data_IF_160581107470
#
_entry.id   IF_160581107470
#
_cell.length_a   1.000
_cell.length_b   1.000
_cell.length_c   1.000
_cell.angle_alpha   90.00
_cell.angle_beta   90.00
_cell.angle_gamma   90.00
#
_symmetry.space_group_name_H-M   'P 1'
#
loop_
_entity.id
_entity.type
_entity.pdbx_description
1 polymer ?
#
# COMPACT_ATOMS: atom_id res chain seq x y z
N UNK A 1 -0.90 -0.87 -14.45
CA UNK A 1 0.48 -1.09 -13.56
C UNK A 1 1.08 -0.22 -15.18
N UNK A 2 1.05 -0.72 -16.09
CA UNK A 2 2.21 0.20 -17.25
C UNK A 2 2.52 1.72 -16.92
N UNK A 3 0.98 2.26 -16.65
CA UNK A 3 1.01 4.29 -16.10
C UNK A 3 1.77 4.34 -15.31
N UNK A 4 1.66 4.08 -14.27
CA UNK A 4 2.53 4.14 -13.12
C UNK A 4 3.25 3.95 -13.36
N UNK A 5 4.42 3.05 -13.81
CA UNK A 5 5.81 2.85 -14.09
C UNK A 5 6.73 4.13 -14.57
N UNK A 6 5.52 4.91 -15.89
CA UNK A 6 5.96 5.94 -16.37
C UNK A 6 5.99 6.91 -15.43
N UNK A 7 4.98 7.60 -14.73
CA UNK A 7 4.61 8.96 -14.28
C UNK A 7 3.99 8.49 -13.29
N UNK A 8 3.83 7.80 -12.42
CA UNK A 8 3.95 7.48 -11.23
C UNK A 8 4.60 7.96 -10.09
N UNK A 9 4.64 8.89 -8.88
CA UNK A 9 4.86 9.48 -7.74
C UNK A 9 5.44 7.94 -6.96
N UNK A 10 6.67 7.70 -6.41
CA UNK A 10 7.47 6.72 -5.55
C UNK A 10 7.38 6.83 -4.24
N UNK A 11 6.96 6.39 -3.47
CA UNK A 11 7.10 6.39 -2.01
C UNK A 11 7.73 5.21 -1.29
N UNK A 12 8.89 5.23 -0.40
CA UNK A 12 9.36 3.53 -0.10
C UNK A 12 9.32 3.64 1.44
N UNK A 13 9.73 2.80 2.27
CA UNK A 13 9.97 2.44 3.20
C UNK A 13 10.41 1.29 3.34
N UNK A 14 10.94 0.56 5.02
CA UNK A 14 12.06 -0.57 4.46
C UNK A 14 10.78 -2.05 3.97
N UNK A 15 10.03 -2.14 4.05
CA UNK A 15 9.44 -3.04 3.66
C UNK A 15 8.10 -2.98 2.63
N UNK A 16 8.01 -1.83 2.28
CA UNK A 16 6.53 -1.29 0.99
C UNK A 16 7.22 -0.31 0.38
N UNK A 17 6.95 -0.34 -1.17
CA UNK A 17 6.99 0.51 -1.85
C UNK A 17 5.68 0.89 -2.11
N UNK A 18 5.09 1.98 -2.51
CA UNK A 18 3.75 2.59 -2.82
C UNK A 18 3.91 3.97 -3.80
N UNK A 19 3.60 3.48 -5.83
CA UNK A 19 4.04 4.03 -6.37
C UNK A 19 2.69 4.44 -6.62
N UNK A 20 1.60 5.56 -6.70
CA UNK A 20 0.62 6.08 -7.17
C UNK A 20 0.72 7.15 -7.99
N UNK A 21 -0.74 6.97 -8.84
CA UNK A 21 -1.05 8.18 -9.88
C UNK A 21 -2.39 8.50 -9.77
N UNK A 22 -2.41 10.03 -9.87
CA UNK A 22 -3.75 10.44 -10.42
C UNK A 22 -4.84 9.34 -11.78
N UNK A 23 -5.20 8.81 -11.69
CA UNK A 23 -6.42 8.01 -11.90
C UNK A 23 -7.35 8.98 -13.36
N UNK A 24 -7.80 9.80 -12.59
CA UNK A 24 -8.99 10.42 -13.47
C UNK A 24 -10.13 9.93 -13.08
N UNK A 25 -10.57 8.64 -12.66
CA UNK A 25 -11.66 7.85 -12.05
C UNK A 25 -12.48 8.65 -11.02
N UNK A 26 -13.70 7.48 -10.31
CA UNK A 26 -14.45 8.11 -9.35
C UNK A 26 -14.48 7.52 -7.90
N UNK A 27 -13.19 7.10 -8.23
CA UNK A 27 -12.61 6.10 -6.98
C UNK A 27 -11.25 5.91 -6.88
N UNK A 28 -10.45 5.92 -5.81
CA UNK A 28 -8.98 5.27 -5.67
C UNK A 28 -9.28 3.57 -5.51
N UNK A 29 -8.43 3.46 -6.31
CA UNK A 29 -7.98 1.97 -6.86
C UNK A 29 -6.92 1.22 -6.17
N UNK A 30 -6.53 0.10 -5.46
CA UNK A 30 -5.72 -0.43 -4.89
C UNK A 30 -5.34 -1.80 -6.29
N UNK A 31 -3.82 -1.66 -6.24
CA UNK A 31 -3.11 -2.70 -7.18
C UNK A 31 -1.98 -3.05 -5.43
N UNK A 32 -1.57 -4.84 -5.68
CA UNK A 32 -0.79 -5.19 -4.87
C UNK A 32 0.29 -6.22 -5.48
N UNK A 33 1.82 -6.13 -5.42
CA UNK A 33 2.52 -6.96 -5.59
C UNK A 33 3.08 -7.44 -4.37
N UNK A 34 3.40 -8.80 -4.11
CA UNK A 34 4.00 -9.52 -3.59
C UNK A 34 4.89 -10.95 -3.94
N UNK A 35 6.04 -10.48 -4.53
CA UNK A 35 6.62 -11.04 -4.86
C UNK A 35 7.80 -12.97 -4.09
N UNK A 36 7.26 -13.54 -4.56
CA UNK A 36 7.39 -15.02 -4.08
C UNK A 36 9.46 -15.13 -3.81
N UNK A 37 9.79 -13.86 -3.59
CA UNK A 37 11.29 -14.07 -3.79
C UNK A 37 11.55 -13.19 -2.52
N UNK A 38 10.54 -12.72 -1.53
CA UNK A 38 10.81 -12.07 -0.02
C UNK A 38 10.05 -13.40 0.41
N UNK A 39 8.85 -13.29 0.63
CA UNK A 39 7.83 -14.36 0.61
C UNK A 39 7.84 -15.95 0.17
N UNK A 40 8.05 -16.96 0.47
CA UNK A 40 8.25 -18.03 0.11
C UNK A 40 6.92 -18.70 0.27
N UNK A 41 6.80 -18.67 1.32
CA UNK A 41 5.27 -19.51 2.01
C UNK A 41 4.05 -18.83 0.90
N UNK A 42 3.31 -19.59 0.58
CA UNK A 42 1.82 -18.70 0.18
C UNK A 42 0.65 -18.48 1.06
N UNK A 43 1.35 -18.80 2.19
CA UNK A 43 -0.04 -18.55 3.61
C UNK A 43 0.22 -16.65 3.82
N UNK A 44 1.76 -16.60 3.81
CA UNK A 44 2.35 -15.47 4.03
C UNK A 44 1.99 -14.35 3.43
N UNK A 45 2.13 -14.50 2.04
CA UNK A 45 2.15 -14.10 0.73
C UNK A 45 0.28 -13.75 0.99
N UNK A 46 -0.81 -14.36 1.61
CA UNK A 46 -2.11 -14.27 1.19
C UNK A 46 -2.49 -13.61 2.53
N UNK A 47 -1.79 -13.74 3.70
CA UNK A 47 -1.59 -12.71 5.20
C UNK A 47 -1.39 -11.29 4.54
N UNK A 48 -0.42 -10.81 4.17
CA UNK A 48 -0.46 -9.59 3.62
C UNK A 48 -1.44 -9.47 2.75
N UNK A 49 -1.52 -9.70 2.17
CA UNK A 49 -2.50 -9.76 0.64
C UNK A 49 -3.71 -9.19 1.50
N UNK A 50 -4.31 -9.60 2.88
CA UNK A 50 -5.50 -9.71 3.48
C UNK A 50 -4.92 -8.01 4.36
N UNK A 51 -3.88 -8.47 4.77
CA UNK A 51 -4.12 -6.83 6.01
C UNK A 51 -3.68 -5.63 5.02
N UNK A 52 -3.40 -5.72 3.73
CA UNK A 52 -2.97 -4.55 3.10
C UNK A 52 -4.34 -4.26 2.61
N UNK A 53 -4.99 -5.26 1.94
CA UNK A 53 -6.47 -5.03 1.64
C UNK A 53 -7.44 -4.36 2.91
N UNK A 54 -6.88 -4.28 3.81
CA UNK A 54 -8.28 -4.11 4.82
C UNK A 54 -7.70 -3.43 5.30
N UNK A 55 -6.58 -2.80 5.38
CA UNK A 55 -5.86 -0.95 5.39
C UNK A 55 -6.30 0.02 4.42
N UNK A 56 -6.15 -0.56 3.39
CA UNK A 56 -7.08 0.17 2.00
C UNK A 56 -8.52 0.78 2.52
N UNK A 57 -8.96 -0.38 2.49
CA UNK A 57 -10.63 -0.44 2.64
C UNK A 57 -11.11 0.59 3.47
N UNK A 58 -10.30 0.49 5.08
CA UNK A 58 -10.25 1.61 6.21
C UNK A 58 -10.07 2.70 5.80
N UNK A 59 -9.21 3.01 4.59
CA UNK A 59 -7.99 4.18 4.81
C UNK A 59 -8.45 4.71 3.46
N UNK A 60 -9.29 3.56 2.36
CA UNK A 60 -9.33 4.68 1.47
C UNK A 60 -10.23 6.16 1.08
N UNK A 61 -10.83 6.66 2.31
CA UNK A 61 -11.35 8.06 2.55
C UNK A 61 -10.91 8.91 2.88
N UNK A 62 -9.47 8.59 3.85
CA UNK A 62 -8.35 9.75 3.83
C UNK A 62 -7.73 9.86 3.24
N UNK A 63 -7.50 9.31 1.60
CA UNK A 63 -6.83 9.45 0.39
C UNK A 63 -7.07 10.89 -0.05
N UNK A 64 -6.36 11.92 0.16
CA UNK A 64 -6.67 13.30 -0.76
C UNK A 64 -7.25 13.01 -2.37
N UNK A 65 -8.27 14.29 -2.65
CA UNK A 65 -8.62 14.24 -4.27
C UNK A 65 -6.85 14.61 -4.72
N UNK A 66 -7.01 14.46 -5.79
CA UNK A 66 -7.89 13.83 -6.85
C UNK A 66 -7.70 12.10 -6.66
N UNK A 67 -8.62 11.84 -7.27
CA UNK A 67 -8.72 10.10 -6.79
C UNK A 67 -7.11 9.23 -8.04
N UNK A 68 -6.65 8.70 -6.94
CA UNK A 68 -5.48 7.74 -7.33
C UNK A 68 -5.78 6.47 -7.54
N UNK A 69 -4.57 5.50 -8.44
CA UNK A 69 -4.55 4.78 -8.64
C UNK A 69 -3.11 4.38 -7.80
N UNK A 70 -2.77 3.49 -6.46
CA UNK A 70 -1.97 3.13 -5.41
C UNK A 70 -1.65 1.47 -5.70
N UNK A 71 -0.45 0.95 -6.13
CA UNK A 71 0.39 -0.05 -6.08
C UNK A 71 1.55 -0.12 -5.32
N UNK A 72 0.74 -0.93 -3.87
CA UNK A 72 1.83 -1.09 -2.93
C UNK A 72 2.77 -2.59 -3.29
N UNK A 73 3.91 -2.42 -3.17
CA UNK A 73 4.40 -3.71 -3.27
C UNK A 73 5.30 -3.81 -1.86
N UNK A 74 5.21 -4.91 -1.82
CA UNK A 74 5.96 -5.64 -0.43
C UNK A 74 7.52 -6.10 -0.42
N UNK A 75 8.50 -5.25 -0.13
CA UNK A 75 9.58 -5.54 -0.27
C UNK A 75 10.36 -6.06 0.77
N UNK A 76 11.50 -6.89 1.24
CA UNK A 76 11.98 -7.36 2.06
C UNK A 76 11.07 -8.25 2.76
N UNK A 77 11.96 -8.85 3.86
CA UNK A 77 11.03 -9.78 4.51
C UNK A 77 10.31 -9.29 6.07
N UNK A 78 9.51 -9.46 6.27
CA UNK A 78 8.55 -8.97 7.39
C UNK A 78 8.52 -9.93 8.28
N UNK A 79 9.01 -9.90 9.73
CA UNK A 79 9.17 -10.97 10.66
C UNK A 79 7.60 -10.91 11.39
N UNK A 80 7.24 -10.14 11.68
CA UNK A 80 5.31 -9.75 11.94
C UNK A 80 4.48 -9.87 10.93
N UNK A 81 4.49 -10.78 10.36
CA UNK A 81 2.68 -9.93 9.59
C UNK A 81 1.54 -9.42 9.79
N UNK A 82 1.18 -9.04 11.04
CA UNK A 82 0.01 -8.43 11.88
C UNK A 82 -0.25 -7.76 10.67
N UNK A 83 -1.81 -7.58 10.82
CA UNK A 83 -2.09 -6.37 9.81
C UNK A 83 -2.01 -4.88 10.99
N UNK A 84 -1.66 -5.06 12.13
CA UNK A 84 -1.82 -3.87 12.89
C UNK A 84 -0.35 -3.29 12.63
N UNK A 85 0.82 -4.02 12.44
CA UNK A 85 2.29 -3.80 11.95
C UNK A 85 2.46 -3.14 10.22
N UNK A 86 1.98 -4.38 9.71
CA UNK A 86 1.56 -3.51 8.13
C UNK A 86 0.94 -2.06 8.38
N UNK A 87 -0.30 -2.01 8.88
CA UNK A 87 -1.03 -0.43 8.39
C UNK A 87 -0.29 0.49 9.16
N UNK A 88 0.55 -0.23 10.46
CA UNK A 88 1.62 1.43 10.80
C UNK A 88 2.72 1.68 10.32
N UNK A 89 3.36 0.91 9.27
CA UNK A 89 4.00 1.07 8.22
C UNK A 89 3.11 2.01 7.17
N UNK A 90 2.07 1.14 6.81
CA UNK A 90 1.58 1.96 5.53
C UNK A 90 0.73 3.54 5.85
N UNK A 91 0.06 3.68 6.65
CA UNK A 91 -0.32 5.36 7.50
C UNK A 91 1.11 5.88 7.60
N UNK A 92 2.07 5.13 8.83
CA UNK A 92 3.43 6.22 8.21
C UNK A 92 4.13 6.63 7.10
N UNK A 93 4.28 5.76 6.37
CA UNK A 93 4.57 6.01 4.95
C UNK A 93 3.47 7.07 4.44
N UNK A 94 2.35 6.88 3.85
CA UNK A 94 1.08 7.55 3.38
C UNK A 94 0.99 9.16 4.15
N UNK A 95 1.29 9.20 5.33
CA UNK A 95 1.06 10.90 5.91
C UNK A 95 2.57 11.31 6.07
N UNK A 96 3.65 10.97 5.57
CA UNK A 96 5.40 11.49 5.45
C UNK A 96 5.40 11.65 4.29
N UNK A 97 4.45 10.72 3.62
CA UNK A 97 4.27 11.31 2.13
C UNK A 97 3.20 12.69 1.83
N UNK A 98 2.51 13.25 2.57
CA UNK A 98 1.58 14.45 2.18
C UNK A 98 0.13 13.15 1.18
N UNK A 99 -0.06 12.36 1.11
CA UNK A 99 -0.98 11.68 0.14
C UNK A 99 -2.48 11.43 0.98
N UNK A 100 -2.78 12.18 2.30
CA UNK A 100 -3.55 12.34 2.85
C UNK A 100 -3.59 12.40 4.69
N UNK A 101 -4.87 12.34 5.41
CA UNK A 101 -4.76 12.36 6.68
C UNK A 101 -4.90 11.07 7.26
N UNK A 102 -3.77 10.35 7.42
CA UNK A 102 -4.09 8.47 7.56
C UNK A 102 -3.54 8.47 9.30
N UNK A 103 -4.55 8.30 9.76
CA UNK A 103 -4.80 7.52 11.67
C UNK A 103 -4.75 6.31 11.51
N UNK A 104 -4.14 5.60 12.81
CA UNK A 104 -3.73 4.15 12.52
C UNK A 104 -5.10 3.87 13.29
N UNK A 105 -6.09 2.85 12.46
CA UNK A 105 -7.31 2.39 12.92
C UNK A 105 -6.63 0.85 13.30
N UNK A 106 -7.14 0.33 14.04
CA UNK A 106 -7.53 -1.14 14.46
C UNK A 106 -8.64 -1.69 14.71
#
# INVERSE_FOLDING_TARGET
>A
YERLKRKGKLIRCKHFIINYSENGLECHRLGLVVPKRYFKKAVERNRLKRCVREWFRLHKHDIDEPYKDLVVIAIGNIEDLSCRKVAKELCGLCSSAGLGRFVLRL
#
